data_IF_655828011705
#
_entry.id   IF_655828011705
#
_cell.length_a   1.000
_cell.length_b   1.000
_cell.length_c   1.000
_cell.angle_alpha   90.00
_cell.angle_beta   90.00
_cell.angle_gamma   90.00
#
_symmetry.space_group_name_H-M   'P 1'
#
loop_
_entity.id
_entity.type
_entity.pdbx_description
1 polymer ?
#
# COMPACT_ATOMS: atom_id res chain seq x y z
N UNK A 1 -10.76 -5.92 27.97
CA UNK A 1 -11.28 -6.71 26.85
C UNK A 1 -10.46 -7.57 25.86
N UNK A 2 -10.90 -8.62 25.18
CA UNK A 2 -9.89 -8.97 24.60
C UNK A 2 -10.18 -8.79 23.34
N UNK A 3 -9.38 -7.50 22.11
CA UNK A 3 -9.38 -7.15 20.68
C UNK A 3 -9.99 -8.73 20.08
N UNK A 4 -10.48 -9.06 18.80
CA UNK A 4 -10.96 -9.83 18.21
C UNK A 4 -9.38 -10.21 17.27
N UNK A 5 -8.98 -11.13 17.17
CA UNK A 5 -7.87 -11.14 16.45
C UNK A 5 -7.91 -11.35 15.24
N UNK A 6 -8.93 -11.14 14.78
CA UNK A 6 -9.38 -9.96 13.10
C UNK A 6 -9.08 -8.73 12.79
N UNK A 7 -9.04 -8.06 14.27
CA UNK A 7 -8.99 -6.98 13.70
C UNK A 7 -7.80 -6.35 12.87
N UNK A 8 -6.75 -7.14 13.36
CA UNK A 8 -5.34 -6.27 13.29
C UNK A 8 -4.52 -7.85 12.28
N UNK A 9 -5.41 -7.86 11.18
CA UNK A 9 -5.11 -8.60 9.67
C UNK A 9 -5.29 -8.07 8.82
N UNK A 10 -4.82 -8.43 7.52
CA UNK A 10 -5.08 -8.13 6.43
C UNK A 10 -6.13 -8.88 6.21
N UNK A 11 -7.21 -8.62 5.53
CA UNK A 11 -8.19 -9.33 4.52
C UNK A 11 -7.89 -9.60 3.26
N UNK A 12 -7.40 -10.87 3.10
CA UNK A 12 -7.20 -11.35 2.06
C UNK A 12 -8.32 -11.93 0.69
N UNK A 13 -8.28 -11.25 -0.24
CA UNK A 13 -9.46 -12.07 -1.37
C UNK A 13 -8.42 -13.41 -1.41
N UNK A 14 -9.69 -14.63 -1.72
CA UNK A 14 -8.61 -16.00 -1.92
C UNK A 14 -8.21 -16.19 -3.15
N UNK A 15 -7.89 -15.08 -3.98
CA UNK A 15 -7.32 -15.44 -5.36
C UNK A 15 -6.00 -14.58 -5.01
N UNK A 16 -5.46 -14.07 -3.63
CA UNK A 16 -4.21 -13.27 -3.68
C UNK A 16 -3.86 -13.74 -1.93
N UNK A 17 -4.36 -14.90 -1.98
CA UNK A 17 -3.95 -15.18 -0.18
C UNK A 17 -2.12 -15.48 -0.80
N UNK A 18 -1.48 -15.09 0.59
CA UNK A 18 -0.02 -15.47 0.39
C UNK A 18 0.72 -16.77 0.23
N UNK A 19 -0.23 -17.78 0.61
CA UNK A 19 0.34 -19.56 0.80
C UNK A 19 0.31 -20.02 -0.94
N UNK A 20 -0.64 -19.25 -1.96
CA UNK A 20 -1.05 -19.57 -2.97
C UNK A 20 -0.47 -18.39 -4.44
N UNK A 21 -0.12 -17.42 -3.71
CA UNK A 21 0.96 -16.02 -4.64
C UNK A 21 2.67 -16.64 -5.02
N UNK A 22 2.63 -16.41 -6.13
CA UNK A 22 4.45 -16.15 -6.29
C UNK A 22 5.17 -15.32 -5.20
N UNK A 23 4.60 -14.48 -5.42
CA UNK A 23 5.12 -13.44 -4.50
C UNK A 23 4.89 -12.84 -3.13
N UNK A 24 5.06 -12.76 -1.69
CA UNK A 24 4.64 -12.31 -0.79
C UNK A 24 5.41 -10.93 -0.11
N UNK A 25 5.27 -10.13 0.21
CA UNK A 25 5.97 -9.23 0.86
C UNK A 25 5.04 -8.47 2.27
N UNK A 26 6.30 -8.35 3.11
CA UNK A 26 5.22 -7.88 5.02
C UNK A 26 6.35 -6.85 5.25
N UNK A 27 6.14 -5.74 5.43
CA UNK A 27 6.29 -4.74 5.95
C UNK A 27 5.78 -3.84 7.21
N UNK A 28 6.21 -3.14 7.94
CA UNK A 28 5.56 -2.26 8.98
C UNK A 28 6.87 -1.27 10.13
N UNK A 29 6.32 -0.69 10.21
CA UNK A 29 6.28 0.66 10.84
C UNK A 29 5.52 1.06 12.15
N UNK A 30 6.13 1.92 13.16
CA UNK A 30 5.64 3.14 13.70
C UNK A 30 5.37 3.68 13.68
N UNK A 31 4.25 5.44 13.29
CA UNK A 31 4.49 6.03 12.73
C UNK A 31 4.55 7.17 14.11
N UNK A 32 5.11 8.14 13.99
CA UNK A 32 4.77 8.95 15.56
C UNK A 32 3.88 10.10 15.17
N UNK A 33 2.99 10.20 14.60
CA UNK A 33 1.95 10.56 14.54
C UNK A 33 0.21 9.84 14.54
N UNK A 34 -0.73 10.90 14.59
CA UNK A 34 -2.14 10.20 14.18
C UNK A 34 -2.64 9.17 13.13
N UNK A 35 -3.56 8.62 13.14
CA UNK A 35 -3.85 7.70 12.11
C UNK A 35 -4.48 8.37 11.10
N UNK A 36 -5.43 9.51 10.94
CA UNK A 36 -5.86 10.43 10.57
C UNK A 36 -4.60 11.17 9.41
N UNK A 37 -3.33 11.78 10.23
CA UNK A 37 -2.61 12.16 9.66
C UNK A 37 -2.05 11.13 8.56
N UNK A 38 -1.73 10.09 9.15
CA UNK A 38 -0.86 9.06 8.12
C UNK A 38 -2.05 8.66 7.23
N UNK A 39 -3.12 8.93 6.70
CA UNK A 39 -4.21 8.12 6.50
C UNK A 39 -4.62 9.39 5.69
N UNK A 40 -4.30 10.70 5.77
CA UNK A 40 -4.59 11.82 4.65
C UNK A 40 -3.31 11.49 4.02
N UNK A 41 -2.07 11.46 3.93
CA UNK A 41 -1.11 11.26 3.23
C UNK A 41 -0.97 10.20 2.01
N UNK A 42 -1.47 8.70 2.90
CA UNK A 42 -1.55 7.38 2.15
C UNK A 42 -2.55 7.85 0.65
N UNK A 43 -3.58 8.71 1.60
CA UNK A 43 -4.85 9.13 0.13
C UNK A 43 -4.34 9.86 -0.85
N UNK A 44 -3.41 10.71 -0.51
CA UNK A 44 -2.95 11.83 -1.72
C UNK A 44 -1.89 10.72 -2.89
N UNK A 45 -2.83 10.03 -3.52
CA UNK A 45 -1.74 9.23 -4.56
C UNK A 45 -1.14 10.97 -6.04
N UNK A 46 -1.62 11.18 -6.15
CA UNK A 46 -0.98 12.48 -7.23
C UNK A 46 -0.04 13.24 -6.44
N UNK A 47 0.86 13.20 -5.01
CA UNK A 47 1.83 13.13 -4.16
C UNK A 47 2.41 12.46 -3.78
N UNK A 48 2.27 10.79 -4.32
CA UNK A 48 3.32 9.99 -4.36
C UNK A 48 4.52 9.67 -5.29
N UNK A 49 4.46 10.51 -6.09
CA UNK A 49 5.91 10.35 -6.81
C UNK A 49 7.06 12.14 -6.49
N UNK A 50 6.56 12.43 -5.69
CA UNK A 50 7.23 13.82 -4.78
C UNK A 50 7.81 13.19 -3.85
N UNK A 51 7.30 12.50 -2.91
CA UNK A 51 8.11 11.50 -1.71
C UNK A 51 8.68 10.21 -1.86
N UNK A 52 7.90 9.65 -3.13
CA UNK A 52 7.82 8.09 -2.95
C UNK A 52 8.28 7.92 -4.75
N UNK A 53 9.82 8.05 -4.58
CA UNK A 53 10.10 7.76 -6.46
C UNK A 53 10.07 6.56 -7.06
N UNK A 54 9.60 5.67 -6.59
CA UNK A 54 9.34 3.98 -7.44
C UNK A 54 7.48 4.41 -7.70
N UNK A 55 6.83 5.39 -7.40
CA UNK A 55 5.61 5.78 -7.62
C UNK A 55 5.50 7.23 -8.69
N UNK A 56 5.38 7.01 -10.00
CA UNK A 56 5.22 7.59 -10.63
C UNK A 56 4.00 7.83 -12.05
N UNK A 57 3.60 9.19 -12.40
CA UNK A 57 2.66 9.19 -13.88
C UNK A 57 1.10 8.69 -13.22
N UNK A 58 0.58 9.08 -12.38
CA UNK A 58 -0.43 8.54 -11.53
C UNK A 58 -1.51 9.40 -11.99
N UNK A 59 -2.63 8.70 -12.57
CA UNK A 59 -3.49 9.06 -13.08
C UNK A 59 -5.18 8.84 -13.02
N UNK A 60 -6.09 9.19 -12.65
CA UNK A 60 -7.31 8.53 -11.93
C UNK A 60 -8.24 8.57 -13.25
N UNK A 61 -8.66 7.26 -13.49
CA UNK A 61 -9.77 6.72 -14.54
C UNK A 61 -11.23 7.21 -14.28
N UNK A 62 -11.49 6.92 -12.64
CA UNK A 62 -13.30 6.89 -12.42
C UNK A 62 -13.30 8.30 -11.81
N UNK A 63 -12.64 9.35 -11.60
CA UNK A 63 -12.69 10.47 -10.95
C UNK A 63 -11.56 11.83 -10.87
N UNK A 64 -11.68 12.89 -10.59
CA UNK A 64 -10.59 13.78 -10.92
C UNK A 64 -10.08 13.76 -9.08
N UNK A 65 -8.87 13.16 -9.37
CA UNK A 65 -8.01 13.48 -8.25
C UNK A 65 -8.06 14.39 -6.87
N UNK A 66 -7.47 14.51 -6.12
CA UNK A 66 -5.76 14.36 -5.72
C UNK A 66 -6.10 12.65 -5.11
N UNK A 67 -7.24 12.21 -4.38
CA UNK A 67 -6.92 11.27 -3.42
C UNK A 67 -7.88 10.29 -3.86
N UNK A 68 -7.39 8.98 -3.28
CA UNK A 68 -7.77 7.76 -3.26
C UNK A 68 -9.42 7.75 -2.65
N UNK A 69 -10.22 7.10 -3.12
CA UNK A 69 -11.65 7.26 -2.58
C UNK A 69 -11.78 5.45 -2.73
N UNK A 70 -12.73 5.14 -2.24
CA UNK A 70 -13.46 3.80 -2.32
C UNK A 70 -14.16 3.40 -3.38
N UNK A 71 -13.07 2.26 -4.30
CA UNK A 71 -13.62 2.18 -5.86
C UNK A 71 -12.85 2.95 -6.41
N UNK A 72 -12.10 3.74 -5.94
CA UNK A 72 -11.18 5.01 -7.32
C UNK A 72 -10.23 3.59 -8.29
N UNK A 73 -10.57 4.10 -9.46
CA UNK A 73 -9.74 3.78 -10.26
C UNK A 73 -8.41 4.17 -10.81
N UNK A 74 -7.44 4.10 -10.86
CA UNK A 74 -6.18 4.32 -11.01
C UNK A 74 -4.92 4.15 -12.07
N UNK A 75 -4.17 4.81 -13.18
CA UNK A 75 -3.62 3.92 -13.63
C UNK A 75 -1.66 4.95 -13.32
N UNK A 76 -0.73 3.96 -12.82
CA UNK A 76 0.48 4.41 -12.52
C UNK A 76 1.32 3.55 -12.99
N UNK A 77 3.00 4.16 -12.33
CA UNK A 77 4.15 3.21 -13.03
C UNK A 77 4.71 3.12 -11.59
N UNK A 78 5.20 2.02 -11.09
CA UNK A 78 5.60 1.36 -9.86
C UNK A 78 6.42 0.00 -10.60
N UNK A 79 7.86 -0.02 -10.21
CA UNK A 79 8.63 -0.88 -9.88
C UNK A 79 8.77 -1.25 -11.47
N UNK A 80 8.97 -0.02 -12.42
CA UNK A 80 9.51 0.42 -13.82
C UNK A 80 8.31 0.00 -14.53
N UNK A 81 6.90 -0.83 -14.01
CA UNK A 81 5.52 -1.40 -14.56
C UNK A 81 4.53 -0.71 -14.96
N UNK A 82 4.18 -0.15 -15.80
CA UNK A 82 2.73 0.35 -15.49
C UNK A 82 1.61 -0.44 -15.01
N UNK A 83 0.80 0.16 -14.46
CA UNK A 83 -0.22 -1.22 -13.76
C UNK A 83 -1.85 -0.20 -13.75
N UNK A 84 -2.75 -0.77 -13.86
CA UNK A 84 -4.03 0.14 -13.45
C UNK A 84 -4.22 -0.84 -12.13
N UNK A 85 -5.06 0.03 -11.65
CA UNK A 85 -5.22 -0.43 -9.94
C UNK A 85 -7.03 -0.05 -9.88
N UNK A 86 -7.53 -0.44 -8.77
CA UNK A 86 -8.94 -0.28 -8.27
C UNK A 86 -8.60 -0.92 -6.54
N UNK A 87 -9.36 0.50 -5.90
CA UNK A 87 -9.44 0.41 -4.68
C UNK A 87 -10.43 -0.51 -4.41
N UNK A 88 -10.19 -1.61 -3.54
CA UNK A 88 -10.71 -2.97 -2.85
C UNK A 88 -11.65 -2.80 -1.81
N UNK A 89 -10.64 -1.95 -1.01
CA UNK A 89 -10.81 -2.11 0.36
C UNK A 89 -10.74 -0.62 1.38
N UNK A 90 -11.99 0.35 1.49
CA UNK A 90 -11.61 1.25 1.93
C UNK A 90 -12.38 1.28 3.47
N UNK A 91 -12.03 1.59 4.06
CA UNK A 91 -12.29 1.36 6.26
C UNK A 91 -11.23 2.97 6.08
N UNK A 92 -12.03 4.17 6.71
CA UNK A 92 -11.08 5.40 6.76
C UNK A 92 -10.06 5.11 8.27
N UNK A 93 -9.06 5.40 8.04
CA UNK A 93 -7.86 5.54 9.05
C UNK A 93 -7.32 4.15 9.48
N UNK A 94 -8.33 3.19 8.92
CA UNK A 94 -8.09 1.72 9.50
C UNK A 94 -7.40 1.03 8.09
N UNK A 95 -8.01 0.53 6.92
CA UNK A 95 -7.90 -0.21 5.79
C UNK A 95 -8.09 0.47 4.48
N UNK A 96 -6.68 0.02 3.90
CA UNK A 96 -6.91 0.67 2.32
C UNK A 96 -6.08 -0.39 1.66
N UNK A 97 -7.02 -1.22 0.70
CA UNK A 97 -6.21 -2.04 -0.16
C UNK A 97 -6.71 -2.06 -1.52
N UNK A 98 -5.64 -2.39 -2.61
CA UNK A 98 -5.88 -2.11 -4.09
C UNK A 98 -5.06 -3.29 -4.54
N UNK A 99 -5.95 -4.05 -5.89
CA UNK A 99 -5.19 -4.83 -6.92
C UNK A 99 -4.38 -3.60 -7.81
N UNK A 100 -3.52 -4.39 -8.37
CA UNK A 100 -2.53 -3.99 -9.39
C UNK A 100 -2.52 -4.89 -10.40
N UNK A 101 -3.31 -4.68 -11.98
CA UNK A 101 -2.99 -5.20 -12.78
C UNK A 101 -1.66 -4.67 -13.98
N UNK A 102 -1.17 -5.34 -15.01
CA UNK A 102 0.15 -4.64 -15.64
C UNK A 102 0.30 -6.18 -16.74
N UNK A 103 1.12 -5.96 -17.40
CA UNK A 103 1.88 -7.03 -18.27
C UNK A 103 2.97 -7.71 -17.63
N UNK A 104 2.72 -9.14 -16.49
CA UNK A 104 3.15 -10.31 -16.34
C UNK A 104 3.05 -10.04 -14.65
N UNK A 105 1.90 -9.32 -14.36
CA UNK A 105 1.82 -8.57 -12.84
C UNK A 105 0.36 -8.42 -12.45
N UNK A 106 -0.06 -9.44 -11.80
CA UNK A 106 -1.35 -9.31 -10.91
C UNK A 106 -0.97 -9.43 -9.40
N UNK A 107 -1.31 -7.75 -8.64
CA UNK A 107 -1.09 -7.86 -7.46
C UNK A 107 -2.01 -7.13 -6.91
N UNK A 108 -2.00 -7.73 -5.21
CA UNK A 108 -2.75 -7.03 -4.12
C UNK A 108 -1.88 -6.85 -3.17
N UNK A 109 -2.09 -5.06 -2.74
CA UNK A 109 -1.18 -4.49 -2.09
C UNK A 109 -2.02 -4.33 -1.11
N UNK A 110 -2.34 -4.09 0.53
CA UNK A 110 -3.13 -3.83 1.20
C UNK A 110 -2.11 -3.61 2.58
N UNK A 111 -3.19 -1.80 2.89
CA UNK A 111 -2.71 -0.83 4.11
C UNK A 111 -3.49 -1.52 5.17
N UNK A 112 -2.82 -1.76 6.40
CA UNK A 112 -3.68 -1.81 8.07
C UNK A 112 -2.55 -0.27 8.41
N UNK A 113 -3.78 0.08 9.24
CA UNK A 113 -3.50 1.27 10.48
C UNK A 113 -3.91 1.01 11.63
N UNK A 114 -3.47 0.46 12.35
CA UNK A 114 -3.93 0.47 14.03
C UNK A 114 -3.33 1.64 14.92
N UNK A 115 -3.99 2.28 15.90
CA UNK A 115 -3.46 3.61 16.49
C UNK A 115 -3.21 2.90 17.86
N UNK A 116 -2.38 3.44 18.44
CA UNK A 116 -1.68 2.88 19.59
C UNK A 116 -2.08 4.26 20.80
N UNK A 117 -1.80 3.33 22.26
CA UNK A 117 -2.18 3.91 23.40
C UNK A 117 -1.25 5.46 23.34
N UNK A 118 -0.69 5.68 23.12
CA UNK A 118 0.25 7.25 23.02
C UNK A 118 0.43 7.76 22.03
N UNK A 119 -0.56 7.80 21.05
CA UNK A 119 -1.09 8.70 19.81
C UNK A 119 -0.38 8.30 18.70
N UNK A 120 0.28 7.19 18.42
CA UNK A 120 0.89 6.86 17.29
C UNK A 120 0.14 6.26 16.45
N UNK A 121 1.38 5.56 15.45
CA UNK A 121 0.06 4.52 14.49
C UNK A 121 1.40 3.67 14.09
N UNK A 122 0.72 2.09 14.72
CA UNK A 122 1.10 1.19 13.72
C UNK A 122 0.45 1.05 12.72
N UNK A 123 1.72 0.46 11.51
CA UNK A 123 1.06 0.54 10.18
C UNK A 123 2.01 -0.52 9.88
N UNK A 124 0.81 -1.56 9.12
CA UNK A 124 1.33 -2.56 8.35
C UNK A 124 0.62 -2.36 7.06
N UNK A 125 1.96 -2.83 6.15
CA UNK A 125 1.74 -2.70 4.34
C UNK A 125 2.37 -3.96 3.98
N UNK A 126 1.48 -5.07 3.51
CA UNK A 126 1.61 -6.26 2.89
C UNK A 126 0.69 -6.20 1.41
N UNK A 127 2.05 -7.36 0.59
CA UNK A 127 1.74 -7.38 -0.74
C UNK A 127 1.28 -9.02 -1.62
N UNK A 128 0.93 -9.31 -1.98
CA UNK A 128 1.20 -10.55 -3.30
C UNK A 128 0.83 -10.10 -4.71
N UNK A 129 1.72 -11.16 -5.08
CA UNK A 129 2.27 -10.63 -6.36
C UNK A 129 2.02 -12.09 -7.26
N UNK A 130 1.37 -12.42 -8.23
CA UNK A 130 1.25 -13.29 -9.76
C UNK A 130 1.75 -12.54 -10.88
N UNK A 131 2.20 -13.48 -11.49
CA UNK A 131 2.47 -13.80 -13.19
C UNK A 131 4.27 -13.84 -12.97
N UNK A 132 4.24 -13.91 -14.56
CA UNK A 132 5.70 -14.06 -14.71
C UNK A 132 6.53 -13.49 -15.11
N UNK A 133 6.32 -11.63 -14.38
CA UNK A 133 7.25 -10.98 -14.30
C UNK A 133 7.28 -10.79 -13.14
N UNK A 134 6.49 -11.08 -11.99
CA UNK A 134 6.71 -10.67 -10.66
C UNK A 134 7.64 -12.00 -10.22
N UNK A 135 7.30 -13.02 -10.91
CA UNK A 135 8.41 -14.18 -10.68
C UNK A 135 10.04 -13.92 -10.67
N UNK A 136 10.19 -13.42 -12.32
CA UNK A 136 11.31 -13.42 -12.69
C UNK A 136 12.01 -11.98 -11.76
N UNK A 137 11.33 -10.94 -11.26
CA UNK A 137 11.55 -9.85 -10.40
C UNK A 137 12.18 -10.50 -9.04
N UNK A 138 11.01 -11.58 -8.49
CA UNK A 138 11.68 -12.10 -7.32
C UNK A 138 12.93 -12.84 -7.21
N UNK A 139 12.98 -13.59 -8.66
CA UNK A 139 14.46 -14.60 -8.94
C UNK A 139 15.66 -13.32 -8.91
N UNK A 140 15.44 -12.38 -9.76
CA UNK A 140 16.75 -11.77 -10.00
C UNK A 140 17.20 -10.56 -8.50
N UNK A 141 16.02 -10.48 -8.18
CA UNK A 141 16.03 -9.28 -7.06
C UNK A 141 15.04 -9.45 -6.09
N UNK A 142 15.57 -10.29 -5.32
CA UNK A 142 14.24 -10.96 -3.85
C UNK A 142 14.30 -9.64 -3.07
N UNK A 143 15.03 -9.24 -2.72
CA UNK A 143 14.44 -7.93 -1.32
C UNK A 143 14.12 -7.26 -2.11
N UNK A 144 14.26 -6.50 -4.12
CA UNK A 144 13.27 -5.45 -4.15
C UNK A 144 12.46 -4.82 -3.55
N UNK A 145 11.15 -5.43 -3.80
CA UNK A 145 9.95 -5.28 -3.31
C UNK A 145 9.66 -4.84 -1.59
N UNK A 146 10.55 -5.84 -1.01
CA UNK A 146 10.40 -5.35 0.72
C UNK A 146 11.29 -4.26 0.50
N UNK A 147 12.42 -4.09 -0.01
CA UNK A 147 13.83 -2.59 0.29
C UNK A 147 12.67 -1.36 -0.19
N UNK A 148 11.85 -1.59 -1.22
CA UNK A 148 11.09 -0.55 -1.76
C UNK A 148 9.48 -0.19 -0.58
N UNK A 149 9.01 -1.30 -0.92
CA UNK A 149 7.92 -1.06 0.59
C UNK A 149 8.61 -0.37 2.14
N UNK A 150 9.67 -0.95 2.48
CA UNK A 150 10.20 -0.25 3.69
C UNK A 150 10.49 1.22 3.53
N UNK A 151 10.81 1.85 2.48
CA UNK A 151 11.09 2.92 1.86
C UNK A 151 9.66 4.13 1.96
N UNK A 152 8.76 3.17 1.21
CA UNK A 152 7.23 3.82 1.12
C UNK A 152 7.18 4.07 2.51
N UNK A 153 7.12 2.71 3.50
CA UNK A 153 6.54 3.90 4.97
C UNK A 153 7.31 4.19 5.76
N UNK A 154 8.82 4.48 5.50
CA UNK A 154 9.74 5.65 5.87
C UNK A 154 9.46 6.97 5.38
N UNK A 155 9.13 6.89 4.25
CA UNK A 155 8.75 8.50 3.48
C UNK A 155 7.57 8.92 3.94
N UNK A 156 6.32 7.68 4.03
CA UNK A 156 5.34 8.19 4.71
C UNK A 156 4.96 8.79 6.23
N UNK A 157 5.80 8.00 6.94
CA UNK A 157 6.41 8.62 7.96
C UNK A 157 7.30 10.36 8.32
N UNK A 158 7.69 10.26 7.45
CA UNK A 158 8.06 11.82 7.30
C UNK A 158 7.10 12.90 6.92
N UNK A 159 6.58 12.48 5.92
CA UNK A 159 5.49 13.13 5.67
C UNK A 159 4.36 13.24 6.65
N UNK A 160 3.67 12.29 7.06
CA UNK A 160 3.08 12.56 8.31
C UNK A 160 3.12 13.25 9.67
N UNK A 161 4.60 12.96 9.89
CA UNK A 161 5.35 13.90 11.00
C UNK A 161 5.43 15.32 10.50
N UNK A 162 5.48 15.57 9.42
CA UNK A 162 5.76 17.45 8.36
C UNK A 162 4.19 18.19 9.36
N UNK A 163 3.30 17.01 8.74
CA UNK A 163 1.51 17.65 8.73
C UNK A 163 1.37 17.85 10.16
N UNK A 164 1.63 17.06 11.29
CA UNK A 164 1.69 16.95 12.71
C UNK A 164 2.08 17.93 13.88
N UNK A 165 3.08 19.03 12.74
CA UNK A 165 4.08 19.79 13.25
C UNK A 165 3.32 21.37 13.39
#
# INVERSE_FOLDING_TARGET
MTSSPIQNQIRWPECYLPGSTAVFVHNEIVIPAPPSAVWRILLRAEEWPIWYPNSADIHFISHTGPDLRDRSRFRWNTFGTRVTSKVLEFEPEQRLAWNAHGIGVDAYHAWLLTPLADGNTHVLTEETQNGWLARLGKLLMPKRMETKHQRWLEELSRQAQRESS
#
